data_IF_443030413863
#
_entry.id   IF_443030413863
#
_cell.length_a   1.000
_cell.length_b   1.000
_cell.length_c   1.000
_cell.angle_alpha   90.00
_cell.angle_beta   90.00
_cell.angle_gamma   90.00
#
_symmetry.space_group_name_H-M   'P 1'
#
loop_
_entity.id
_entity.type
_entity.pdbx_description
1 polymer ?
#
# COMPACT_ATOMS: atom_id res chain seq x y z
N UNK A 1 -9.05 11.10 -9.06
CA UNK A 1 -9.17 9.77 -9.20
C UNK A 1 -10.02 9.18 -9.82
N UNK A 2 -9.65 8.71 -11.07
CA UNK A 2 -11.10 7.78 -11.59
C UNK A 2 -11.84 7.27 -10.39
N UNK A 3 -13.39 7.01 -10.75
CA UNK A 3 -14.10 5.97 -9.90
C UNK A 3 -13.74 4.74 -9.50
N UNK A 4 -13.30 4.39 -10.88
CA UNK A 4 -12.82 3.03 -11.00
C UNK A 4 -11.93 2.66 -10.28
N UNK A 5 -10.57 3.26 -9.33
CA UNK A 5 -9.76 3.73 -8.91
C UNK A 5 -9.94 3.73 -7.12
N UNK A 6 -11.27 4.38 -6.95
CA UNK A 6 -11.60 4.48 -5.66
C UNK A 6 -11.69 3.59 -4.55
N UNK A 7 -11.51 1.99 -4.91
CA UNK A 7 -12.10 0.91 -4.05
C UNK A 7 -10.59 0.32 -4.00
N UNK A 8 -9.66 0.52 -4.83
CA UNK A 8 -8.18 0.21 -4.92
C UNK A 8 -7.40 1.12 -4.05
N UNK A 9 -7.88 2.50 -4.13
CA UNK A 9 -7.27 3.33 -3.21
C UNK A 9 -7.36 3.68 -1.42
N UNK A 10 -8.70 3.05 -1.77
CA UNK A 10 -9.42 2.76 -0.11
C UNK A 10 -8.62 1.96 0.89
N UNK A 11 -8.88 0.82 -0.16
CA UNK A 11 -7.41 -0.85 0.42
C UNK A 11 -6.23 -0.19 0.70
N UNK A 12 -5.49 0.40 -0.29
CA UNK A 12 -4.28 0.24 -0.13
C UNK A 12 -4.21 1.89 1.40
N UNK A 13 -4.91 2.49 1.46
CA UNK A 13 -4.83 3.53 2.09
C UNK A 13 -4.90 2.75 3.56
N UNK A 14 -6.38 1.73 3.45
CA UNK A 14 -6.20 1.31 4.78
C UNK A 14 -5.29 0.06 4.89
N UNK A 15 -4.55 -0.37 4.31
CA UNK A 15 -3.60 -1.38 4.39
C UNK A 15 -2.55 -0.57 4.72
N UNK A 16 -1.72 0.68 4.43
CA UNK A 16 -1.10 1.45 5.36
C UNK A 16 -0.95 1.92 6.37
N UNK A 17 -2.29 2.28 6.54
CA UNK A 17 -2.65 3.30 7.78
C UNK A 17 -2.31 2.13 9.01
N UNK A 18 -2.92 0.81 8.66
CA UNK A 18 -2.39 -0.38 9.76
C UNK A 18 -1.17 -0.39 10.41
N UNK A 19 -0.34 -0.43 9.29
CA UNK A 19 0.96 -0.58 9.20
C UNK A 19 1.76 0.73 9.67
N UNK A 20 0.80 1.93 9.77
CA UNK A 20 2.18 2.48 10.57
C UNK A 20 1.93 2.79 11.69
N UNK A 21 2.64 3.51 12.52
CA UNK A 21 2.67 3.54 14.38
C UNK A 21 1.53 4.71 14.56
N UNK A 22 1.21 4.14 15.65
CA UNK A 22 0.23 5.37 15.85
C UNK A 22 0.12 5.83 17.40
N UNK A 23 0.05 6.90 17.73
CA UNK A 23 -0.28 7.63 19.22
C UNK A 23 -0.80 6.78 19.67
N UNK A 24 -2.15 6.75 19.48
CA UNK A 24 -3.24 6.06 20.44
C UNK A 24 -2.53 4.73 21.01
N UNK A 25 -1.58 3.89 20.14
CA UNK A 25 -1.16 2.60 20.56
C UNK A 25 0.27 2.59 20.89
N UNK A 26 0.54 3.44 21.60
CA UNK A 26 2.07 4.13 21.87
C UNK A 26 3.43 4.52 21.02
N UNK A 27 3.03 4.28 20.00
CA UNK A 27 3.85 4.11 18.81
C UNK A 27 3.97 2.74 18.06
N UNK A 28 3.17 1.90 18.38
CA UNK A 28 3.12 0.79 17.83
C UNK A 28 1.49 0.59 16.64
N UNK A 29 1.79 -0.26 15.91
CA UNK A 29 1.00 -0.66 14.47
C UNK A 29 -0.11 -1.21 14.91
N UNK A 30 -1.59 -0.87 14.51
CA UNK A 30 -2.17 -1.85 14.40
C UNK A 30 -2.15 -3.44 13.80
N UNK A 31 -1.43 -3.72 13.19
CA UNK A 31 -0.94 -4.89 12.65
C UNK A 31 -0.46 -5.66 13.59
N UNK A 32 0.53 -5.09 14.28
CA UNK A 32 1.36 -5.80 15.46
C UNK A 32 0.33 -6.40 16.82
N UNK A 33 -0.26 -4.95 16.98
CA UNK A 33 -0.96 -5.38 17.82
C UNK A 33 -2.28 -6.40 17.94
N UNK A 34 -2.73 -6.63 16.41
CA UNK A 34 -3.33 -7.71 16.09
C UNK A 34 -2.98 -9.02 15.87
N UNK A 35 -1.80 -9.07 14.82
CA UNK A 35 -1.02 -10.75 14.82
C UNK A 35 -0.12 -10.93 15.86
N UNK A 36 0.29 -9.69 16.75
CA UNK A 36 1.30 -10.17 17.87
C UNK A 36 3.03 -10.19 16.37
N UNK A 37 2.94 -9.79 15.73
CA UNK A 37 4.27 -9.45 15.10
C UNK A 37 4.63 -8.59 13.72
N UNK A 38 5.75 -7.96 13.55
CA UNK A 38 5.94 -6.50 12.85
C UNK A 38 5.10 -6.68 11.36
N UNK A 39 4.80 -6.10 11.19
CA UNK A 39 4.24 -6.19 9.46
C UNK A 39 5.83 -5.85 8.54
N UNK A 40 5.70 -6.89 7.54
CA UNK A 40 6.25 -6.66 6.86
C UNK A 40 5.87 -5.62 5.60
N UNK A 41 7.23 -4.56 5.01
CA UNK A 41 6.95 -3.54 4.53
C UNK A 41 7.60 -3.67 3.63
N UNK A 42 8.83 -4.13 3.23
CA UNK A 42 9.88 -4.06 2.29
C UNK A 42 9.27 -4.30 0.88
N UNK A 43 8.04 -4.75 0.78
CA UNK A 43 7.69 -4.31 -0.64
C UNK A 43 7.01 -2.98 -1.11
N UNK A 44 6.86 -2.06 0.20
CA UNK A 44 6.40 -0.98 -0.52
C UNK A 44 7.36 0.15 -0.74
N UNK A 45 7.13 1.26 -1.68
CA UNK A 45 8.29 2.08 -2.00
C UNK A 45 7.77 3.04 -1.54
N UNK A 46 8.53 3.92 -1.87
CA UNK A 46 8.60 5.67 -1.55
C UNK A 46 7.92 6.08 -2.90
N UNK A 47 7.25 7.18 -2.97
CA UNK A 47 6.51 8.50 -3.67
C UNK A 47 7.90 8.55 -4.57
N UNK A 48 8.03 8.51 -6.17
CA UNK A 48 8.71 8.57 -6.89
C UNK A 48 9.83 7.89 -7.17
N UNK A 49 9.57 6.62 -7.11
CA UNK A 49 10.39 5.16 -7.19
C UNK A 49 9.93 5.44 -8.36
N UNK A 50 11.59 4.42 -9.31
CA UNK A 50 11.08 3.99 -11.02
C UNK A 50 9.86 3.18 -10.74
N UNK A 51 8.65 3.13 -11.55
CA UNK A 51 7.98 2.30 -11.82
C UNK A 51 7.45 1.74 -13.30
N UNK A 52 7.36 0.92 -13.86
CA UNK A 52 6.92 1.11 -14.63
C UNK A 52 4.94 0.04 -14.98
N UNK A 53 4.54 1.08 -16.26
CA UNK A 53 3.54 0.80 -16.51
C UNK A 53 2.75 -0.86 -17.18
N UNK A 54 2.25 -1.37 -16.84
CA UNK A 54 2.09 -2.72 -17.45
C UNK A 54 0.96 -2.45 -18.82
N UNK A 55 1.88 -2.32 -20.08
CA UNK A 55 0.82 -2.62 -21.26
C UNK A 55 0.37 -3.52 -21.80
N UNK A 56 -0.60 -3.77 -22.26
CA UNK A 56 -1.47 -4.95 -22.25
C UNK A 56 -0.93 -5.16 -23.61
N UNK A 57 -0.80 -6.59 -23.61
CA UNK A 57 -0.07 -7.10 -24.89
C UNK A 57 -0.63 -6.27 -26.33
N UNK A 58 -1.98 -6.75 -26.58
CA UNK A 58 -2.62 -5.86 -27.53
C UNK A 58 -2.12 -4.68 -27.86
N UNK A 59 -1.96 -3.40 -26.92
CA UNK A 59 -1.51 -2.59 -27.31
C UNK A 59 0.04 -1.89 -27.29
N UNK A 60 0.83 -3.34 -27.18
CA UNK A 60 2.02 -3.24 -27.48
C UNK A 60 2.75 -2.99 -28.85
N UNK A 61 3.33 -1.78 -29.24
CA UNK A 61 3.55 -1.58 -30.63
C UNK A 61 5.02 -2.66 -30.59
N UNK A 62 4.72 -3.33 -31.49
CA UNK A 62 6.33 -4.07 -31.94
C UNK A 62 6.87 -3.22 -33.36
#
# INVERSE_FOLDING_TARGET
LPPSFWLRALAAFVHSHNRSPTSALSHTTPYEVWHGCKPDVSHLRVFGCAAYVHIQKNKRSG
#
